data_IF_990172402209
#
_entry.id   IF_990172402209
#
_cell.length_a   1.000
_cell.length_b   1.000
_cell.length_c   1.000
_cell.angle_alpha   90.00
_cell.angle_beta   90.00
_cell.angle_gamma   90.00
#
_symmetry.space_group_name_H-M   'P 1'
#
loop_
_entity.id
_entity.type
_entity.pdbx_description
1 polymer ?
#
# COMPACT_ATOMS: atom_id res chain seq x y z
N UNK A 1 28.58 -1.42 40.05
CA UNK A 1 30.20 -1.64 39.82
C UNK A 1 30.47 -2.57 38.17
N UNK A 2 31.08 -1.56 37.58
CA UNK A 2 31.12 -1.54 35.93
C UNK A 2 31.36 -3.06 35.71
N UNK A 3 31.76 -3.13 34.45
CA UNK A 3 32.88 -3.81 33.63
C UNK A 3 32.04 -3.86 32.46
N UNK A 4 32.59 -2.97 31.25
CA UNK A 4 33.08 -2.66 29.92
C UNK A 4 33.80 -3.82 29.43
N UNK A 5 33.18 -4.93 28.43
CA UNK A 5 34.55 -5.29 27.84
C UNK A 5 34.13 -4.94 26.18
N UNK A 6 34.41 -3.85 25.44
CA UNK A 6 34.81 -3.99 24.07
C UNK A 6 35.71 -4.63 23.50
N UNK A 7 35.84 -4.84 22.61
CA UNK A 7 37.18 -5.30 21.84
C UNK A 7 36.75 -5.00 20.20
N UNK A 8 37.17 -3.85 20.06
CA UNK A 8 37.44 -3.86 18.39
C UNK A 8 38.54 -4.70 17.65
N UNK A 9 38.05 -5.24 16.47
CA UNK A 9 39.27 -5.94 15.64
C UNK A 9 38.73 -5.23 14.12
N UNK A 10 39.58 -4.14 14.16
CA UNK A 10 39.31 -4.20 12.77
C UNK A 10 40.61 -4.71 11.69
N UNK A 11 40.78 -5.55 10.79
CA UNK A 11 41.80 -5.63 10.31
C UNK A 11 41.80 -5.37 8.89
N UNK A 12 41.98 -4.78 7.99
CA UNK A 12 41.85 -3.95 6.46
C UNK A 12 42.92 -4.74 5.83
N UNK A 13 42.89 -5.09 4.95
CA UNK A 13 43.50 -5.64 4.11
C UNK A 13 43.13 -6.11 2.49
N UNK A 14 43.86 -4.62 1.72
CA UNK A 14 43.76 -4.79 -0.02
C UNK A 14 44.98 -5.43 -0.58
N UNK A 15 44.63 -6.02 -1.63
CA UNK A 15 44.97 -5.63 -2.95
C UNK A 15 44.72 -6.73 -4.09
N UNK A 16 44.00 -6.20 -4.58
CA UNK A 16 44.14 -6.40 -6.72
C UNK A 16 44.96 -7.34 -7.04
N UNK A 17 44.98 -8.25 -8.25
CA UNK A 17 45.36 -8.42 -9.52
C UNK A 17 44.53 -8.90 -10.63
N UNK A 18 44.94 -8.21 -11.88
CA UNK A 18 43.74 -8.94 -13.17
C UNK A 18 44.18 -10.20 -13.77
N UNK A 19 43.39 -10.67 -14.43
CA UNK A 19 43.57 -11.32 -15.99
C UNK A 19 43.15 -10.62 -17.09
N UNK A 20 43.75 -10.34 -17.80
CA UNK A 20 43.01 -10.07 -19.09
C UNK A 20 43.40 -10.98 -20.32
N UNK A 21 42.72 -10.76 -21.58
CA UNK A 21 42.78 -11.10 -22.86
C UNK A 21 42.47 -12.15 -23.38
N UNK A 22 42.08 -12.59 -24.33
CA UNK A 22 41.81 -12.03 -25.37
C UNK A 22 40.84 -11.23 -26.32
N UNK A 23 40.12 -10.35 -26.92
CA UNK A 23 40.43 -9.95 -28.03
C UNK A 23 39.79 -11.02 -29.24
N UNK A 24 39.00 -10.66 -30.59
CA UNK A 24 39.52 -8.99 -31.14
C UNK A 24 38.21 -8.84 -32.46
N UNK A 25 37.75 -7.51 -32.02
CA UNK A 25 37.31 -7.27 -33.35
C UNK A 25 36.22 -6.72 -34.06
N UNK A 26 35.35 -5.95 -34.69
CA UNK A 26 35.34 -4.77 -35.56
C UNK A 26 34.34 -3.74 -35.32
N UNK A 27 34.71 -2.54 -34.83
CA UNK A 27 34.47 -1.12 -35.42
C UNK A 27 33.06 -1.19 -36.15
N UNK A 28 32.57 0.00 -35.61
CA UNK A 28 33.48 1.35 -35.62
C UNK A 28 32.08 2.41 -35.62
N UNK A 29 32.43 3.15 -34.57
CA UNK A 29 32.42 4.55 -34.05
C UNK A 29 31.39 5.51 -35.36
N UNK A 30 30.46 6.89 -35.04
CA UNK A 30 31.03 7.60 -34.23
C UNK A 30 30.01 8.60 -33.75
N UNK A 31 29.97 10.25 -33.20
CA UNK A 31 30.59 10.55 -32.14
C UNK A 31 30.24 12.03 -31.95
N UNK A 32 30.55 12.41 -31.21
CA UNK A 32 30.45 14.04 -30.61
C UNK A 32 29.58 14.22 -30.55
N UNK A 33 29.13 16.00 -29.42
CA UNK A 33 29.75 16.33 -28.14
C UNK A 33 29.44 17.17 -27.54
N UNK A 34 29.79 17.88 -26.56
CA UNK A 34 29.63 19.21 -26.26
C UNK A 34 28.06 19.89 -25.61
N UNK A 35 28.23 20.91 -24.83
CA UNK A 35 28.63 21.12 -23.62
C UNK A 35 28.07 22.22 -23.49
N UNK A 36 27.56 22.70 -22.29
CA UNK A 36 27.97 24.13 -21.33
C UNK A 36 26.79 25.15 -21.12
N UNK A 37 26.29 25.23 -19.79
CA UNK A 37 26.41 26.45 -19.17
C UNK A 37 25.43 27.69 -19.55
N UNK A 38 24.18 28.08 -19.11
CA UNK A 38 24.37 29.53 -18.21
C UNK A 38 23.19 29.43 -17.94
N UNK A 39 23.40 30.63 -16.31
CA UNK A 39 22.22 31.00 -15.28
C UNK A 39 21.94 32.81 -15.95
N UNK A 40 20.62 32.97 -15.84
CA UNK A 40 20.35 33.80 -15.32
C UNK A 40 19.01 34.43 -15.03
N UNK A 41 18.90 35.05 -14.00
CA UNK A 41 17.17 35.55 -13.05
C UNK A 41 17.04 36.87 -13.72
N UNK A 42 15.54 36.78 -13.93
CA UNK A 42 14.77 38.37 -13.76
C UNK A 42 13.30 38.78 -12.83
N UNK A 43 13.50 39.31 -12.34
CA UNK A 43 12.85 39.66 -10.92
C UNK A 43 11.50 40.73 -11.32
N UNK A 44 10.84 41.01 -10.42
CA UNK A 44 9.77 42.08 -10.05
C UNK A 44 8.04 41.63 -9.97
N UNK A 45 7.33 41.60 -9.49
CA UNK A 45 7.12 42.59 -8.72
C UNK A 45 5.53 43.06 -8.64
N UNK A 46 4.51 42.96 -8.13
CA UNK A 46 3.39 43.60 -7.56
C UNK A 46 2.15 44.13 -7.97
N UNK A 47 1.21 43.54 -7.02
CA UNK A 47 0.16 44.52 -6.58
C UNK A 47 -0.82 44.97 -7.14
N UNK A 48 -2.20 45.08 -7.30
CA UNK A 48 -3.24 45.71 -6.29
C UNK A 48 -4.32 45.21 -6.55
N UNK A 49 -5.40 45.33 -5.39
CA UNK A 49 -6.67 44.63 -5.40
C UNK A 49 -7.60 45.81 -6.69
N UNK A 50 -9.00 44.27 -6.73
CA UNK A 50 -10.16 44.90 -6.49
C UNK A 50 -11.15 43.88 -6.20
N UNK A 51 -11.63 44.15 -5.13
CA UNK A 51 -12.98 43.23 -4.24
C UNK A 51 -13.82 43.90 -4.70
N UNK A 52 -15.03 42.71 -5.13
CA UNK A 52 -15.89 42.88 -5.62
C UNK A 52 -17.67 42.07 -5.06
N UNK A 53 -17.62 42.15 -3.47
CA UNK A 53 -18.59 41.27 -2.91
C UNK A 53 -20.00 40.53 -4.37
N UNK A 54 -19.72 39.67 -4.04
CA UNK A 54 -21.48 39.41 -4.70
C UNK A 54 -22.18 37.87 -4.15
N UNK A 55 -22.45 38.10 -2.87
CA UNK A 55 -23.53 37.33 -1.99
C UNK A 55 -24.33 36.34 -2.98
N UNK A 56 -23.96 35.66 -3.00
CA UNK A 56 -24.66 34.32 -3.93
C UNK A 56 -24.77 33.14 -3.18
N UNK A 57 -26.26 32.91 -2.79
CA UNK A 57 -26.90 32.45 -1.77
C UNK A 57 -26.53 31.01 -2.42
N UNK A 58 -26.06 30.26 -0.49
CA UNK A 58 -25.30 29.00 -0.45
C UNK A 58 -26.67 28.10 -0.81
N UNK A 59 -27.20 27.68 -1.66
CA UNK A 59 -28.02 26.51 -1.98
C UNK A 59 -26.88 25.17 -1.71
N UNK A 60 -27.39 24.83 -0.17
CA UNK A 60 -26.83 23.62 0.35
C UNK A 60 -27.04 22.67 -1.08
N UNK A 61 -26.29 22.23 -2.22
CA UNK A 61 -26.84 21.15 -2.80
C UNK A 61 -26.30 19.97 -1.77
N UNK A 62 -27.21 19.49 -1.24
CA UNK A 62 -27.36 17.74 -0.82
C UNK A 62 -26.95 17.08 -1.71
N UNK A 63 -25.39 17.30 -2.05
CA UNK A 63 -25.53 15.86 -3.11
C UNK A 63 -25.64 14.86 -2.37
N UNK A 64 -26.17 14.11 -3.31
CA UNK A 64 -27.08 12.58 -3.26
C UNK A 64 -26.21 12.06 -3.29
N UNK A 65 -24.80 11.93 -2.35
CA UNK A 65 -24.33 10.67 -1.65
C UNK A 65 -24.83 9.64 -2.33
N UNK A 66 -24.84 8.69 -3.58
CA UNK A 66 -25.47 7.45 -3.89
C UNK A 66 -24.23 6.60 -3.19
N UNK A 67 -25.02 5.95 -2.11
CA UNK A 67 -24.26 5.49 -0.53
C UNK A 67 -23.95 4.32 -1.98
N UNK A 68 -22.96 4.23 -2.31
CA UNK A 68 -22.52 2.59 -3.11
C UNK A 68 -22.66 1.88 -1.82
N UNK A 69 -23.51 0.93 -2.55
CA UNK A 69 -23.66 -0.22 -1.78
C UNK A 69 -22.18 -1.42 -1.94
N UNK A 70 -21.38 -1.13 -1.25
CA UNK A 70 -20.17 -2.09 -1.39
C UNK A 70 -20.02 -3.03 -1.19
N UNK A 71 -21.35 -3.62 -0.31
CA UNK A 71 -21.62 -4.51 -0.09
C UNK A 71 -21.92 -5.70 -1.14
N UNK A 72 -23.18 -4.93 -1.69
CA UNK A 72 -24.07 -5.60 -3.20
C UNK A 72 -22.84 -5.45 -4.21
N UNK A 73 -22.15 -4.90 -4.45
CA UNK A 73 -21.04 -4.69 -5.45
C UNK A 73 -20.20 -6.14 -5.13
N UNK A 74 -19.42 -6.04 -3.80
CA UNK A 74 -18.95 -7.17 -3.51
C UNK A 74 -19.20 -8.63 -3.98
N UNK A 75 -20.38 -8.49 -3.48
CA UNK A 75 -21.43 -9.81 -3.52
C UNK A 75 -21.45 -9.85 -5.09
N UNK A 76 -21.96 -8.92 -6.32
CA UNK A 76 -22.28 -9.30 -7.56
C UNK A 76 -20.85 -9.61 -7.98
N UNK A 77 -19.45 -9.27 -7.31
CA UNK A 77 -18.30 -9.64 -8.44
C UNK A 77 -18.01 -11.03 -7.79
N UNK A 78 -18.34 -11.01 -6.48
CA UNK A 78 -17.90 -12.76 -5.76
C UNK A 78 -19.01 -13.40 -7.04
N UNK A 79 -19.86 -13.30 -7.58
CA UNK A 79 -20.86 -14.34 -7.68
C UNK A 79 -20.73 -14.12 -9.48
N UNK A 80 -19.52 -13.26 -9.96
CA UNK A 80 -19.35 -13.53 -11.44
C UNK A 80 -18.81 -14.85 -12.13
N UNK A 81 -18.57 -14.56 -13.14
CA UNK A 81 -17.81 -15.99 -13.82
C UNK A 81 -16.21 -15.45 -13.88
N UNK A 82 -15.31 -14.51 -13.29
CA UNK A 82 -14.30 -13.97 -13.53
C UNK A 82 -13.58 -15.31 -12.70
N UNK A 83 -11.93 -15.10 -12.49
CA UNK A 83 -11.25 -16.07 -11.95
C UNK A 83 -10.87 -15.18 -10.40
N UNK A 84 -10.33 -15.70 -9.71
CA UNK A 84 -9.95 -15.32 -8.42
C UNK A 84 -9.10 -13.93 -8.56
N UNK A 85 -8.17 -13.82 -9.82
CA UNK A 85 -7.41 -12.57 -9.92
C UNK A 85 -8.37 -11.54 -10.55
N UNK A 86 -9.12 -11.54 -11.69
CA UNK A 86 -10.35 -10.76 -12.20
C UNK A 86 -11.02 -9.98 -11.15
N UNK A 87 -11.86 -10.83 -9.38
CA UNK A 87 -12.75 -10.91 -9.31
C UNK A 87 -11.65 -10.10 -8.03
N UNK A 88 -10.26 -9.72 -7.63
CA UNK A 88 -9.81 -9.45 -6.90
C UNK A 88 -9.38 -7.92 -7.54
N UNK A 89 -8.73 -7.93 -8.78
CA UNK A 89 -8.54 -6.56 -9.15
C UNK A 89 -10.00 -5.52 -9.70
N UNK A 90 -11.15 -6.41 -9.51
CA UNK A 90 -12.43 -5.67 -9.62
C UNK A 90 -12.61 -5.17 -8.43
N UNK A 91 -12.59 -5.67 -7.09
CA UNK A 91 -12.48 -5.18 -5.62
C UNK A 91 -11.59 -4.21 -5.37
N UNK A 92 -10.17 -4.73 -5.94
CA UNK A 92 -9.46 -3.65 -5.60
C UNK A 92 -9.89 -2.28 -5.96
N UNK A 93 -10.16 -2.52 -7.42
CA UNK A 93 -10.87 -1.28 -8.07
C UNK A 93 -11.78 -0.24 -7.30
N UNK A 94 -12.68 -0.95 -7.10
CA UNK A 94 -13.98 -0.60 -6.08
C UNK A 94 -13.61 0.00 -5.00
N UNK A 95 -12.40 -0.75 -3.67
CA UNK A 95 -11.71 -0.25 -2.77
C UNK A 95 -11.25 1.45 -2.55
N UNK A 96 -10.46 1.23 -4.18
CA UNK A 96 -9.82 2.68 -4.49
C UNK A 96 -10.54 3.82 -4.29
N UNK A 97 -11.84 3.59 -5.31
CA UNK A 97 -12.90 4.51 -5.59
C UNK A 97 -13.81 4.50 -4.32
N UNK A 98 -13.72 4.48 -3.34
CA UNK A 98 -14.82 4.21 -2.23
C UNK A 98 -13.70 5.23 -1.31
N UNK A 99 -14.73 6.29 -1.06
CA UNK A 99 -14.39 7.15 0.55
C UNK A 99 -15.30 6.51 1.37
N UNK A 100 -14.80 5.83 2.78
CA UNK A 100 -15.20 5.78 3.99
C UNK A 100 -15.84 6.73 4.97
N UNK A 101 -16.76 6.61 5.48
CA UNK A 101 -17.29 7.55 6.61
C UNK A 101 -16.22 7.09 7.47
N UNK A 102 -16.08 7.93 8.70
CA UNK A 102 -15.21 7.49 10.08
C UNK A 102 -15.66 6.36 10.52
N UNK A 103 -17.27 6.14 10.63
CA UNK A 103 -17.73 4.93 11.29
C UNK A 103 -17.55 3.59 10.30
N UNK A 104 -17.42 3.86 9.51
CA UNK A 104 -17.53 2.58 8.52
C UNK A 104 -15.74 2.38 8.55
N UNK A 105 -15.07 3.22 8.46
CA UNK A 105 -13.38 3.20 8.72
C UNK A 105 -12.89 2.21 9.89
N UNK A 106 -13.70 2.37 11.17
CA UNK A 106 -13.68 1.99 12.34
C UNK A 106 -14.25 0.59 12.84
N UNK A 107 -15.42 0.19 11.36
CA UNK A 107 -16.35 -0.50 11.56
C UNK A 107 -14.98 -1.77 10.98
N UNK A 108 -14.99 -1.23 9.66
CA UNK A 108 -14.21 -2.43 8.97
C UNK A 108 -12.59 -2.61 9.43
N UNK A 109 -11.68 -2.07 10.43
CA UNK A 109 -10.82 -2.22 11.34
C UNK A 109 -11.06 -3.02 12.11
N UNK A 110 -12.16 -2.95 12.78
CA UNK A 110 -13.01 -3.83 13.89
C UNK A 110 -12.60 -5.25 13.33
N UNK A 111 -13.16 -5.58 12.03
CA UNK A 111 -14.12 -6.52 11.48
C UNK A 111 -12.32 -7.25 11.07
N UNK A 112 -11.71 -6.94 10.63
CA UNK A 112 -10.54 -7.60 9.84
C UNK A 112 -9.66 -7.36 11.22
N UNK A 113 -9.77 -6.92 12.66
CA UNK A 113 -8.87 -7.40 13.81
C UNK A 113 -9.34 -8.66 14.52
N UNK A 114 -11.06 -8.55 14.18
CA UNK A 114 -11.81 -9.45 15.24
C UNK A 114 -11.72 -10.85 13.79
N UNK A 115 -11.88 -10.92 12.63
CA UNK A 115 -11.43 -12.10 11.70
C UNK A 115 -10.29 -12.86 12.07
N UNK A 116 -9.04 -12.02 12.73
CA UNK A 116 -7.43 -12.27 12.61
C UNK A 116 -7.82 -12.99 14.05
N UNK A 117 -8.21 -12.34 15.09
CA UNK A 117 -8.41 -12.80 16.36
C UNK A 117 -9.42 -14.19 16.50
N UNK A 118 -10.01 -14.58 15.56
CA UNK A 118 -10.99 -15.19 15.74
C UNK A 118 -10.41 -16.51 14.83
N UNK A 119 -9.55 -16.16 14.63
CA UNK A 119 -8.40 -17.49 13.47
C UNK A 119 -9.67 -17.67 11.84
N UNK A 120 -10.40 -16.85 11.38
CA UNK A 120 -11.65 -17.35 11.02
C UNK A 120 -11.15 -16.65 9.56
N UNK A 121 -10.11 -16.08 9.49
CA UNK A 121 -9.73 -14.99 8.27
C UNK A 121 -9.37 -15.74 6.71
N UNK A 122 -8.80 -16.76 7.02
CA UNK A 122 -8.22 -17.52 6.00
C UNK A 122 -8.78 -19.16 5.91
N UNK A 123 -10.22 -19.61 6.76
CA UNK A 123 -10.35 -20.59 7.26
C UNK A 123 -11.32 -21.24 6.09
N UNK A 124 -11.89 -20.25 5.11
CA UNK A 124 -12.69 -21.13 4.06
C UNK A 124 -11.89 -19.89 2.44
N UNK A 125 -10.52 -20.42 1.73
CA UNK A 125 -10.03 -19.22 0.60
C UNK A 125 -10.98 -19.72 -0.46
N UNK A 126 -11.69 -20.64 -0.83
CA UNK A 126 -12.88 -20.68 -1.72
C UNK A 126 -13.74 -19.98 -1.85
N UNK A 127 -14.18 -19.43 -0.41
CA UNK A 127 -15.43 -18.52 -0.39
C UNK A 127 -15.24 -17.20 -0.95
N UNK A 128 -15.15 -16.97 -2.25
CA UNK A 128 -15.05 -15.35 -3.03
C UNK A 128 -16.06 -14.35 -2.21
N UNK A 129 -17.13 -14.82 -1.71
CA UNK A 129 -17.89 -13.47 -1.20
C UNK A 129 -17.20 -13.17 0.04
N UNK A 130 -16.97 -13.92 0.71
CA UNK A 130 -16.27 -13.46 2.42
C UNK A 130 -14.90 -13.20 2.05
N UNK A 131 -14.01 -13.87 1.34
CA UNK A 131 -12.64 -13.54 0.81
C UNK A 131 -12.36 -11.99 0.94
N UNK A 132 -13.33 -12.04 -0.49
CA UNK A 132 -13.89 -10.39 -1.20
C UNK A 132 -13.75 -9.62 -0.41
N UNK A 133 -15.17 -9.29 0.07
CA UNK A 133 -15.39 -8.42 1.86
C UNK A 133 -14.10 -7.96 2.61
N UNK A 134 -13.63 -9.04 2.91
CA UNK A 134 -12.04 -9.16 3.61
C UNK A 134 -11.43 -8.23 3.18
N UNK A 135 -10.95 -8.63 1.87
CA UNK A 135 -10.06 -7.80 1.42
C UNK A 135 -10.60 -6.27 0.64
N UNK A 136 -11.73 -6.27 0.28
CA UNK A 136 -12.19 -4.36 0.53
C UNK A 136 -11.89 -4.18 1.43
N UNK A 137 -12.66 -4.69 3.05
CA UNK A 137 -12.72 -3.42 3.87
C UNK A 137 -11.00 -3.58 4.39
N UNK A 138 -10.35 -4.58 4.30
CA UNK A 138 -8.61 -4.20 4.75
C UNK A 138 -7.81 -2.99 3.81
N UNK A 139 -8.11 -2.98 1.95
CA UNK A 139 -7.67 -1.99 1.58
C UNK A 139 -8.22 -0.80 1.84
N UNK A 140 -9.53 -0.57 1.64
CA UNK A 140 -10.03 0.53 2.44
C UNK A 140 -9.53 1.29 3.85
N UNK A 141 -8.91 0.34 4.70
CA UNK A 141 -8.46 0.08 5.98
C UNK A 141 -7.39 1.05 5.75
N UNK A 142 -5.88 -0.14 4.84
CA UNK A 142 -4.83 0.51 4.09
C UNK A 142 -4.76 1.78 3.57
N UNK A 143 -5.11 2.18 2.55
CA UNK A 143 -5.73 3.45 1.80
C UNK A 143 -5.90 4.49 2.57
N UNK A 144 -6.92 4.42 3.65
CA UNK A 144 -7.59 5.15 4.58
C UNK A 144 -5.84 6.05 5.38
N UNK A 145 -5.38 5.30 5.56
CA UNK A 145 -3.74 5.63 6.35
C UNK A 145 -3.02 5.97 5.32
N UNK A 146 -2.67 6.07 4.97
CA UNK A 146 -1.14 5.99 3.53
C UNK A 146 -0.58 7.12 4.13
N UNK A 147 -1.33 8.61 4.55
CA UNK A 147 -0.29 9.71 5.17
C UNK A 147 -0.28 10.26 6.24
N UNK A 148 -0.79 8.51 7.03
CA UNK A 148 -0.28 8.65 8.32
C UNK A 148 1.16 7.88 8.47
N UNK A 149 1.83 7.89 9.04
CA UNK A 149 3.05 7.27 9.14
C UNK A 149 2.98 6.71 11.21
N UNK A 150 2.96 5.53 10.81
CA UNK A 150 2.79 4.60 12.33
C UNK A 150 1.83 4.01 12.90
N UNK A 151 0.21 4.12 11.71
CA UNK A 151 -0.60 3.84 12.48
C UNK A 151 -0.60 1.98 12.65
N UNK A 152 -1.19 1.80 13.86
CA UNK A 152 -0.58 0.26 14.20
C UNK A 152 -1.69 -0.41 13.33
N UNK A 153 -2.94 -0.04 13.52
CA UNK A 153 -4.26 -0.21 12.43
C UNK A 153 -3.95 -0.49 10.47
N UNK A 154 -2.95 0.21 10.00
CA UNK A 154 -2.39 0.77 9.42
C UNK A 154 -1.42 -1.08 8.62
N UNK A 155 -0.75 -0.78 9.44
CA UNK A 155 0.24 -2.28 9.48
C UNK A 155 -0.40 -3.43 9.70
N UNK A 156 -1.16 -3.36 10.38
CA UNK A 156 -2.18 -4.60 10.71
C UNK A 156 -3.08 -4.86 9.87
N UNK A 157 -3.82 -3.67 8.85
CA UNK A 157 -4.73 -3.92 7.44
C UNK A 157 -3.53 -4.02 6.36
N UNK A 158 -2.34 -4.00 6.24
CA UNK A 158 -1.54 -4.56 5.48
C UNK A 158 -1.22 -5.61 5.34
N UNK A 159 -0.83 -6.21 6.31
CA UNK A 159 -0.47 -7.38 6.56
C UNK A 159 -1.57 -8.52 6.59
N UNK A 160 -2.85 -7.76 6.68
CA UNK A 160 -4.21 -8.99 6.50
C UNK A 160 -4.31 -9.22 5.17
N UNK A 161 -4.24 -8.04 4.34
CA UNK A 161 -4.77 -7.74 3.35
C UNK A 161 -3.71 -8.80 2.16
N UNK A 162 -2.03 -8.60 2.59
CA UNK A 162 -1.54 -9.61 1.96
C UNK A 162 -1.37 -10.93 1.77
N UNK A 163 -2.00 -11.21 2.99
CA UNK A 163 -2.52 -12.88 3.49
C UNK A 163 -3.67 -13.32 2.53
N UNK A 164 -4.86 -12.16 3.06
CA UNK A 164 -6.04 -12.50 2.47
C UNK A 164 -6.24 -12.56 0.63
N UNK A 165 -5.16 -11.71 0.04
CA UNK A 165 -5.20 -11.43 -1.58
C UNK A 165 -4.12 -13.19 -1.79
N UNK A 166 -2.92 -13.19 -1.49
CA UNK A 166 -1.77 -13.99 -2.07
C UNK A 166 -2.59 -15.32 -1.32
N UNK A 167 -3.41 -15.98 -0.45
CA UNK A 167 -3.98 -17.20 -0.03
C UNK A 167 -5.07 -17.13 -1.16
N UNK A 168 -6.13 -16.13 -1.43
CA UNK A 168 -7.14 -16.26 -2.47
C UNK A 168 -7.05 -16.46 -3.48
N UNK A 169 -5.87 -15.69 -4.37
CA UNK A 169 -5.47 -15.74 -5.48
C UNK A 169 -4.62 -17.22 -5.90
N UNK A 170 -4.22 -17.75 -4.88
CA UNK A 170 -3.51 -19.60 -5.29
C UNK A 170 -2.06 -19.34 -5.01
N UNK A 171 -1.60 -18.21 -4.58
CA UNK A 171 -0.04 -17.67 -5.08
C UNK A 171 0.76 -18.40 -3.60
N UNK A 172 -0.02 -18.12 -2.23
CA UNK A 172 0.20 -18.12 -1.56
C UNK A 172 -0.77 -20.03 -0.42
N UNK A 173 0.39 -20.76 0.05
CA UNK A 173 -0.56 -21.98 0.82
C UNK A 173 -0.76 -21.20 2.12
N UNK A 174 -1.58 -21.53 2.57
CA UNK A 174 -1.90 -20.77 4.71
C UNK A 174 -1.15 -20.87 5.64
N UNK A 175 -0.51 -22.21 5.27
CA UNK A 175 0.50 -22.04 6.07
C UNK A 175 1.93 -22.04 5.72
N UNK A 176 2.22 -21.28 4.68
CA UNK A 176 3.48 -20.79 3.90
C UNK A 176 4.24 -20.01 4.91
N UNK A 177 5.47 -19.70 4.48
CA UNK A 177 6.74 -18.86 5.50
C UNK A 177 5.82 -17.69 5.19
N UNK A 178 5.73 -16.91 4.27
CA UNK A 178 4.74 -15.67 3.91
C UNK A 178 3.84 -15.21 4.58
N UNK A 179 3.03 -16.55 4.50
CA UNK A 179 1.71 -15.62 5.43
C UNK A 179 2.33 -16.20 7.00
N UNK A 180 3.10 -16.95 7.41
CA UNK A 180 3.24 -16.76 8.91
C UNK A 180 4.13 -15.51 9.30
N UNK A 181 4.91 -15.03 8.39
CA UNK A 181 5.35 -14.20 8.80
C UNK A 181 4.51 -12.78 8.47
N UNK A 182 3.92 -12.48 8.28
CA UNK A 182 2.86 -11.51 7.65
C UNK A 182 1.52 -11.48 9.36
N UNK A 183 1.83 -12.86 9.73
CA UNK A 183 0.79 -13.03 10.96
C UNK A 183 1.50 -12.50 12.09
N UNK A 184 2.93 -13.21 12.16
CA UNK A 184 3.35 -12.46 13.15
C UNK A 184 3.84 -10.73 12.98
N UNK A 185 3.74 -10.18 12.19
CA UNK A 185 3.54 -8.46 11.92
C UNK A 185 2.14 -8.05 12.54
N UNK A 186 1.11 -8.77 12.04
CA UNK A 186 -0.06 -8.73 12.59
C UNK A 186 -0.55 -9.09 13.90
N UNK A 187 0.23 -9.73 14.79
CA UNK A 187 0.32 -9.69 16.17
C UNK A 187 1.18 -8.31 16.71
N UNK A 188 2.24 -8.52 16.03
CA UNK A 188 2.86 -6.92 16.77
C UNK A 188 2.16 -5.88 17.08
N UNK A 189 1.61 -5.53 15.46
CA UNK A 189 0.60 -4.27 15.40
C UNK A 189 -0.68 -4.54 16.14
N UNK A 190 -0.99 -5.46 16.30
CA UNK A 190 -2.17 -6.09 17.58
C UNK A 190 -1.32 -5.27 18.91
N UNK A 191 0.07 -5.91 19.37
CA UNK A 191 -0.07 -4.96 20.81
C UNK A 191 0.05 -3.32 21.01
N UNK A 192 -0.24 -2.76 19.61
CA UNK A 192 -0.13 -1.45 19.72
C UNK A 192 -1.49 -0.83 19.79
N UNK A 193 -2.60 -1.86 18.76
CA UNK A 193 -4.13 -1.27 18.93
C UNK A 193 -4.60 -1.72 20.45
N UNK A 194 -5.47 -0.89 21.04
CA UNK A 194 -5.61 -0.68 22.46
C UNK A 194 -7.12 -1.26 22.21
#
# INVERSE_FOLDING_TARGET
MKKIYGLLIAALLVAVLAACGSEDTSKEDAKSESTDSKQETSNEESTDETTQETETAAVEEETDETTVDWNTQVADIANGDGSETEKFDQVSSLAMDYSPTDEELETFGDDIVNEYKNGTYLSDITNHEYMLKNIFKAQVVDSAFEDSEQDPLDSFAFDFLQNSKYTYRGVDAVDSQPVLANEKQMDDALTQIN
#
